data_IF_963289665980
#
_entry.id   IF_963289665980
#
_cell.length_a   1.000
_cell.length_b   1.000
_cell.length_c   1.000
_cell.angle_alpha   90.00
_cell.angle_beta   90.00
_cell.angle_gamma   90.00
#
_symmetry.space_group_name_H-M   'P 1'
#
loop_
_entity.id
_entity.type
_entity.pdbx_description
1 polymer ?
#
# COMPACT_ATOMS: atom_id res chain seq x y z
N UNK A 1 16.67 15.46 16.62
CA UNK A 1 17.77 14.91 15.49
C UNK A 1 16.89 13.54 14.22
N UNK A 2 16.66 13.91 13.39
CA UNK A 2 16.15 12.47 12.93
C UNK A 2 17.04 11.74 12.09
N UNK A 3 16.47 10.48 12.75
CA UNK A 3 17.32 9.05 12.71
C UNK A 3 16.92 8.80 10.97
N UNK A 4 17.46 8.19 10.19
CA UNK A 4 17.80 7.76 9.06
C UNK A 4 16.54 6.20 9.38
N UNK A 5 15.43 6.27 8.11
CA UNK A 5 14.58 4.98 8.78
C UNK A 5 13.72 5.35 9.50
N UNK A 6 13.79 6.20 10.56
CA UNK A 6 12.57 6.17 11.54
C UNK A 6 11.33 6.41 10.68
N UNK A 7 10.03 5.79 10.90
CA UNK A 7 8.74 5.96 10.63
C UNK A 7 8.02 6.51 11.51
N UNK A 8 6.98 7.48 11.07
CA UNK A 8 6.38 8.09 12.06
C UNK A 8 4.46 8.24 11.42
N UNK A 9 4.92 8.50 10.28
CA UNK A 9 3.33 8.12 9.55
C UNK A 9 3.29 7.59 8.93
N UNK A 10 2.13 6.78 9.55
CA UNK A 10 1.45 5.85 8.89
C UNK A 10 0.02 5.65 8.61
N UNK A 11 0.02 5.41 7.06
CA UNK A 11 -1.64 5.20 6.73
C UNK A 11 -2.05 3.84 6.59
N UNK A 12 -3.52 3.73 7.62
CA UNK A 12 -4.44 2.03 7.34
C UNK A 12 -5.20 2.53 6.45
N UNK A 13 -5.05 1.61 5.20
CA UNK A 13 -6.27 2.06 4.04
C UNK A 13 -6.45 0.53 4.09
N UNK A 14 -8.26 1.01 4.96
CA UNK A 14 -8.92 0.04 4.94
C UNK A 14 -10.24 -0.16 3.94
N UNK A 15 -10.67 -0.74 2.43
CA UNK A 15 -11.79 -0.66 2.38
C UNK A 15 -12.45 -1.85 2.64
N UNK A 16 -14.22 -1.95 3.07
CA UNK A 16 -15.01 -2.53 3.32
C UNK A 16 -16.17 -2.31 1.91
N UNK A 17 -17.08 -3.70 2.11
CA UNK A 17 -18.48 -3.14 1.17
C UNK A 17 -19.02 -2.71 2.63
N UNK A 18 -20.02 -2.26 1.85
CA UNK A 18 -21.06 -1.05 2.65
C UNK A 18 -21.84 -1.61 3.88
N UNK A 19 -21.31 -2.69 4.75
CA UNK A 19 -22.03 -3.14 5.83
C UNK A 19 -21.16 -3.50 6.57
N UNK A 20 -19.91 -3.78 6.14
CA UNK A 20 -18.45 -3.91 7.54
C UNK A 20 -18.21 -3.00 7.92
N UNK A 21 -18.17 -2.86 9.00
CA UNK A 21 -17.56 -1.26 9.38
C UNK A 21 -16.67 -2.02 10.32
N UNK A 22 -16.14 -3.16 10.62
CA UNK A 22 -15.28 -3.80 11.33
C UNK A 22 -13.80 -3.74 11.72
N UNK A 23 -13.40 -2.36 10.76
CA UNK A 23 -11.99 -2.09 10.58
C UNK A 23 -11.09 -1.81 11.95
N UNK A 24 -12.02 -1.62 13.17
CA UNK A 24 -11.46 -1.56 14.30
C UNK A 24 -10.64 -3.04 14.97
N UNK A 25 -11.24 -4.04 14.72
CA UNK A 25 -10.68 -5.02 15.24
C UNK A 25 -9.20 -5.59 14.41
N UNK A 26 -9.00 -4.86 13.16
CA UNK A 26 -7.57 -4.72 12.63
C UNK A 26 -6.81 -3.86 12.84
N UNK A 27 -7.14 -3.17 13.83
CA UNK A 27 -6.23 -1.89 14.78
C UNK A 27 -5.48 -2.59 15.17
N UNK A 28 -5.14 -3.77 16.40
CA UNK A 28 -4.20 -4.39 17.01
C UNK A 28 -3.34 -5.38 15.90
N UNK A 29 -4.29 -5.79 15.17
CA UNK A 29 -3.13 -6.29 13.85
C UNK A 29 -2.08 -5.55 13.43
N UNK A 30 -2.58 -4.37 12.94
CA UNK A 30 -1.89 -3.33 12.39
C UNK A 30 -0.65 -2.92 13.39
N UNK A 31 -1.07 -2.67 14.75
CA UNK A 31 -0.03 -2.00 15.76
C UNK A 31 0.86 -3.21 15.79
N UNK A 32 0.26 -4.33 15.77
CA UNK A 32 1.62 -5.37 15.91
C UNK A 32 2.46 -6.02 15.25
N UNK A 33 1.82 -5.61 13.87
CA UNK A 33 2.87 -5.83 12.93
C UNK A 33 3.86 -4.86 12.47
N UNK A 34 2.99 -3.01 12.68
CA UNK A 34 4.11 -2.51 12.76
C UNK A 34 5.10 -2.20 13.88
N UNK A 35 5.11 -3.21 14.77
CA UNK A 35 6.11 -3.29 15.87
C UNK A 35 6.67 -4.25 15.47
N UNK A 36 6.35 -5.32 14.91
CA UNK A 36 7.47 -6.23 14.45
C UNK A 36 8.28 -5.74 13.86
N UNK A 37 7.92 -4.95 12.91
CA UNK A 37 8.37 -4.60 11.79
C UNK A 37 9.53 -3.19 11.98
N UNK A 38 9.12 -2.20 12.96
CA UNK A 38 10.32 -1.09 13.09
C UNK A 38 9.86 -0.94 14.49
N UNK A 39 9.85 -1.47 15.15
CA UNK A 39 9.75 -1.32 16.66
C UNK A 39 8.54 -0.53 17.24
N UNK A 40 8.87 -0.07 18.94
CA UNK A 40 7.45 -0.05 19.77
C UNK A 40 8.63 1.57 19.31
N UNK A 41 7.26 2.24 18.70
CA UNK A 41 7.78 3.94 18.81
C UNK A 41 6.07 4.57 18.87
N UNK A 42 6.23 5.71 18.22
CA UNK A 42 4.82 6.54 18.52
C UNK A 42 4.79 6.57 17.09
N UNK A 43 3.41 6.32 16.64
CA UNK A 43 3.60 6.47 15.18
C UNK A 43 1.57 7.47 15.32
N UNK A 44 2.29 8.53 14.25
CA UNK A 44 0.90 9.09 13.78
C UNK A 44 -0.15 8.24 12.84
N UNK A 45 -1.09 7.90 13.03
CA UNK A 45 -1.93 7.03 12.67
C UNK A 45 -2.80 7.25 11.70
N UNK A 46 -2.83 7.50 10.63
CA UNK A 46 -4.07 8.06 10.08
C UNK A 46 -5.06 6.85 8.84
N UNK A 47 -6.39 6.53 9.62
CA UNK A 47 -7.18 5.82 9.08
C UNK A 47 -7.68 6.08 7.71
N UNK A 48 -7.86 5.47 6.30
CA UNK A 48 -8.57 6.07 5.50
C UNK A 48 -9.32 5.01 5.20
N UNK A 49 -10.45 4.89 5.93
CA UNK A 49 -11.60 4.26 5.36
C UNK A 49 -12.69 3.90 4.56
N UNK A 50 -13.05 2.88 3.32
CA UNK A 50 -13.66 3.66 1.92
C UNK A 50 -14.38 2.21 1.73
N UNK A 51 -15.91 2.60 2.13
CA UNK A 51 -17.18 1.94 1.80
C UNK A 51 -17.12 1.75 0.34
N UNK A 52 -16.67 1.25 -0.26
CA UNK A 52 -16.52 0.91 -2.05
C UNK A 52 -16.24 -0.38 -2.56
N UNK A 53 -16.48 -0.43 -3.69
CA UNK A 53 -15.91 -2.30 -4.32
C UNK A 53 -14.44 -1.72 -5.04
N UNK A 54 -13.98 -3.09 -5.02
CA UNK A 54 -12.53 -2.83 -5.28
C UNK A 54 -12.87 -2.57 -7.17
N UNK A 55 -14.17 -2.60 -7.80
CA UNK A 55 -14.01 -1.97 -8.81
C UNK A 55 -14.52 -0.87 -9.04
N UNK A 56 -15.06 0.10 -7.99
CA UNK A 56 -15.52 1.60 -7.85
C UNK A 56 -14.66 2.60 -8.84
N UNK A 57 -14.68 2.98 -9.19
CA UNK A 57 -13.48 4.13 -9.76
C UNK A 57 -13.42 5.53 -9.01
N UNK A 58 -14.46 5.75 -8.29
CA UNK A 58 -14.79 6.48 -7.28
C UNK A 58 -14.42 6.25 -5.92
N UNK A 59 -13.17 6.00 -5.66
CA UNK A 59 -12.80 5.79 -4.06
C UNK A 59 -12.16 6.92 -3.52
N UNK A 60 -13.01 7.72 -3.24
CA UNK A 60 -12.20 9.11 -2.40
C UNK A 60 -11.19 9.24 -1.66
N UNK A 61 -11.02 7.67 -0.56
CA UNK A 61 -10.20 7.86 -0.14
C UNK A 61 -8.70 6.94 -0.07
N UNK A 62 -9.25 6.53 -1.56
CA UNK A 62 -7.96 6.27 -2.32
C UNK A 62 -7.27 6.74 -2.51
N UNK A 63 -8.33 7.98 -3.55
CA UNK A 63 -7.49 9.06 -3.88
C UNK A 63 -6.81 10.25 -3.37
N UNK A 64 -7.48 10.49 -1.84
CA UNK A 64 -6.56 10.96 -1.06
C UNK A 64 -5.60 10.71 -0.16
N UNK A 65 -5.49 9.37 -0.33
CA UNK A 65 -4.14 8.29 0.43
C UNK A 65 -2.82 8.91 -0.87
N UNK A 66 -3.64 8.46 -2.03
CA UNK A 66 -2.41 9.00 -3.21
C UNK A 66 -1.99 10.32 -3.10
N UNK A 67 -2.84 10.84 -3.07
CA UNK A 67 -2.41 12.85 -2.88
C UNK A 67 -0.90 12.76 -1.70
N UNK A 68 -1.39 12.33 -0.30
CA UNK A 68 -0.83 12.66 0.78
C UNK A 68 0.71 11.45 0.70
N UNK A 69 0.26 10.71 -0.30
CA UNK A 69 1.93 10.06 -0.58
C UNK A 69 2.58 10.84 -1.37
N UNK A 70 1.86 11.41 -2.31
CA UNK A 70 2.72 12.31 -3.61
C UNK A 70 3.21 13.65 -2.86
N UNK A 71 2.62 13.78 -1.64
CA UNK A 71 3.32 15.49 -0.52
C UNK A 71 3.82 14.86 0.24
N UNK A 72 4.56 13.67 0.25
CA UNK A 72 5.79 12.99 0.95
C UNK A 72 4.86 13.01 2.42
N UNK A 73 3.61 13.12 2.96
CA UNK A 73 3.02 13.20 4.33
C UNK A 73 3.04 11.56 4.80
N UNK A 74 2.90 10.15 4.23
CA UNK A 74 2.94 9.25 4.22
C UNK A 74 4.66 8.32 4.55
N UNK A 75 4.97 7.65 5.53
CA UNK A 75 5.84 6.76 5.50
C UNK A 75 5.84 5.80 4.87
N UNK A 76 4.67 4.84 5.90
CA UNK A 76 4.39 3.05 5.80
C UNK A 76 2.78 3.86 5.35
N UNK A 77 2.06 2.50 4.22
CA UNK A 77 1.04 2.03 3.83
C UNK A 77 0.55 0.90 4.86
N UNK A 78 -0.54 0.27 5.22
CA UNK A 78 -0.84 -0.96 5.99
C UNK A 78 -1.79 -0.97 5.20
N UNK A 79 -2.20 -2.47 4.66
CA UNK A 79 -3.45 -2.75 4.49
C UNK A 79 -3.56 -4.11 4.73
N UNK A 80 -4.97 -4.85 4.44
CA UNK A 80 -4.87 -6.54 4.92
C UNK A 80 -4.02 -6.96 3.28
N UNK A 81 -4.54 -7.07 2.17
CA UNK A 81 -4.33 -7.62 1.50
C UNK A 81 -3.78 -6.76 -0.01
N UNK A 82 -3.10 -7.05 -0.76
CA UNK A 82 -2.70 -6.56 -1.92
C UNK A 82 -4.33 -6.25 -2.61
N UNK A 83 -4.99 -6.55 -3.30
CA UNK A 83 -6.13 -6.63 -3.46
C UNK A 83 -7.51 -5.64 -3.06
N UNK A 84 -6.89 -5.30 -1.56
CA UNK A 84 -7.42 -4.69 -0.83
C UNK A 84 -7.13 -3.06 -1.86
N UNK A 85 -6.32 -2.87 -1.90
CA UNK A 85 -5.11 -1.77 -2.69
C UNK A 85 -6.14 -1.35 -3.99
N UNK A 86 -6.09 -2.51 -4.81
CA UNK A 86 -7.07 -2.22 -6.28
C UNK A 86 -7.12 -4.26 -6.81
N UNK A 87 -8.17 -4.36 -7.41
CA UNK A 87 -8.62 -5.45 -7.99
C UNK A 87 -8.10 -4.88 -9.57
N UNK A 88 -8.29 -3.51 -9.79
CA UNK A 88 -7.32 -3.72 -11.58
C UNK A 88 -5.71 -3.50 -11.22
N UNK A 89 -4.92 -4.56 -12.26
CA UNK A 89 -3.62 -4.37 -12.31
C UNK A 89 -2.85 -2.93 -12.55
N UNK A 90 -3.80 -1.88 -13.65
CA UNK A 90 -3.13 -0.91 -13.99
C UNK A 90 -3.25 0.05 -12.51
N UNK A 91 -4.31 -0.04 -11.39
CA UNK A 91 -4.55 0.79 -10.62
C UNK A 91 -3.70 0.43 -9.75
N UNK A 92 -3.30 -0.78 -9.48
CA UNK A 92 -2.38 -1.66 -8.51
C UNK A 92 -0.89 -0.71 -8.77
N UNK A 93 -0.21 -0.91 -9.94
CA UNK A 93 0.69 -0.74 -10.60
C UNK A 93 0.85 0.75 -10.18
N UNK A 94 0.23 1.63 -10.62
CA UNK A 94 0.33 3.05 -10.60
C UNK A 94 0.43 3.16 -8.92
N UNK A 95 -0.41 2.61 -8.47
CA UNK A 95 -0.28 2.74 -6.73
C UNK A 95 1.36 2.74 -6.13
N UNK A 96 1.73 1.49 -6.27
CA UNK A 96 2.85 0.68 -6.05
C UNK A 96 3.83 1.38 -6.10
N UNK A 97 3.72 2.38 -7.94
CA UNK A 97 5.10 2.97 -8.08
C UNK A 97 5.15 4.22 -7.76
N UNK A 98 4.19 4.87 -7.12
CA UNK A 98 4.05 6.22 -6.56
C UNK A 98 4.43 6.28 -4.95
N UNK A 99 4.12 4.50 -4.70
CA UNK A 99 4.58 3.90 -3.09
C UNK A 99 6.35 3.95 -3.58
N UNK A 100 6.77 3.41 -4.38
CA UNK A 100 8.14 3.36 -4.93
C UNK A 100 9.05 4.75 -4.92
N UNK A 101 8.36 5.57 -5.93
CA UNK A 101 8.86 6.97 -6.07
C UNK A 101 8.98 7.53 -4.59
N UNK A 102 8.66 7.65 -3.63
CA UNK A 102 8.30 8.52 -2.56
C UNK A 102 8.97 7.49 -1.52
N UNK A 103 9.70 6.77 -1.76
CA UNK A 103 10.13 5.70 -0.69
C UNK A 103 8.79 5.22 0.53
N UNK A 104 7.80 4.98 -0.35
CA UNK A 104 6.49 4.63 0.94
C UNK A 104 6.65 3.24 1.11
N UNK A 105 6.63 2.50 2.44
CA UNK A 105 6.36 0.83 2.46
C UNK A 105 5.12 0.53 2.52
N UNK A 106 5.06 -0.30 1.70
CA UNK A 106 3.06 -1.18 1.71
C UNK A 106 3.66 -2.54 2.25
N UNK A 107 2.78 -2.40 3.57
CA UNK A 107 3.00 -3.52 4.28
C UNK A 107 1.55 -4.23 4.36
N UNK A 108 1.44 -5.39 3.92
CA UNK A 108 0.46 -6.11 4.15
C UNK A 108 -0.35 -7.52 5.10
N UNK A 109 -1.34 -7.05 6.17
CA UNK A 109 -1.34 -7.37 7.27
C UNK A 109 -1.13 -9.66 7.04
N UNK A 110 -2.37 -9.50 5.88
CA UNK A 110 -2.17 -11.11 5.39
C UNK A 110 -0.84 -11.61 4.18
N UNK A 111 -0.08 -11.93 4.77
CA UNK A 111 1.00 -12.27 4.05
C UNK A 111 0.81 -13.36 3.00
N UNK A 112 0.15 -13.55 2.69
CA UNK A 112 -0.51 -14.59 1.32
C UNK A 112 -0.83 -13.34 0.41
N UNK A 113 -1.07 -12.30 0.66
CA UNK A 113 -1.24 -11.33 -0.75
C UNK A 113 -0.19 -10.01 -0.18
N UNK A 114 0.80 -10.38 -0.19
CA UNK A 114 2.15 -9.48 0.13
C UNK A 114 2.56 -8.28 -1.39
N UNK A 115 1.82 -7.22 -1.08
CA UNK A 115 1.42 -6.21 -1.83
C UNK A 115 3.41 -6.01 -2.22
N UNK A 116 3.88 -5.94 -1.66
CA UNK A 116 5.42 -5.51 -2.35
C UNK A 116 6.11 -6.50 -3.21
N UNK A 117 5.77 -7.70 -2.52
CA UNK A 117 6.55 -9.29 -2.89
C UNK A 117 5.99 -9.26 -4.84
N UNK A 118 4.45 -9.10 -4.66
CA UNK A 118 3.83 -9.12 -5.69
C UNK A 118 4.30 -7.69 -6.98
N UNK A 119 4.48 -6.84 -6.49
CA UNK A 119 5.00 -5.56 -7.37
C UNK A 119 6.67 -5.49 -7.87
N UNK A 120 7.20 -6.20 -6.82
CA UNK A 120 8.84 -6.47 -7.22
C UNK A 120 8.36 -7.78 -7.93
N UNK A 121 8.12 -8.70 -8.18
CA UNK A 121 7.62 -10.09 -9.35
C UNK A 121 7.48 -9.36 -10.38
N UNK A 122 6.47 -8.64 -10.62
CA UNK A 122 6.07 -8.13 -11.94
C UNK A 122 6.94 -7.16 -12.14
N UNK A 123 7.80 -6.32 -11.63
CA UNK A 123 9.00 -5.51 -11.68
C UNK A 123 9.70 -6.16 -12.60
N UNK A 124 10.22 -7.23 -12.27
CA UNK A 124 11.45 -8.34 -12.69
C UNK A 124 11.02 -8.77 -14.01
N UNK A 125 9.84 -9.51 -13.39
CA UNK A 125 9.01 -9.81 -15.33
C UNK A 125 9.16 -9.06 -16.33
N UNK A 126 8.62 -7.80 -15.69
CA UNK A 126 8.51 -6.79 -16.94
C UNK A 126 9.98 -6.32 -17.61
N UNK A 127 11.06 -5.89 -16.81
CA UNK A 127 12.00 -5.88 -16.88
C UNK A 127 13.32 -6.74 -17.61
N UNK A 128 12.67 -8.04 -17.41
CA UNK A 128 13.20 -9.25 -17.85
C UNK A 128 12.42 -9.33 -19.62
N UNK A 129 11.67 -9.06 -19.49
CA UNK A 129 10.17 -9.40 -20.87
C UNK A 129 10.71 -8.14 -22.07
N UNK A 130 10.70 -7.01 -21.18
CA UNK A 130 11.37 -5.68 -22.32
C UNK A 130 12.38 -5.80 -22.69
N UNK A 131 13.59 -6.22 -21.65
CA UNK A 131 15.22 -6.57 -22.56
C UNK A 131 15.09 -7.66 -23.39
N UNK A 132 14.28 -8.48 -23.26
CA UNK A 132 14.71 -9.82 -24.12
C UNK A 132 13.55 -9.40 -25.14
N UNK A 133 12.36 -8.79 -25.20
CA UNK A 133 11.13 -8.01 -26.07
C UNK A 133 11.54 -6.87 -26.60
N UNK A 134 12.07 -6.32 -26.12
CA UNK A 134 12.29 -5.08 -26.65
C UNK A 134 13.68 -4.97 -27.98
N UNK A 135 14.42 -6.00 -27.61
CA UNK A 135 15.27 -6.82 -28.67
C UNK A 135 14.51 -6.81 -29.57
N UNK A 136 13.58 -7.49 -29.54
CA UNK A 136 12.75 -8.07 -30.96
C UNK A 136 11.49 -7.44 -31.34
N UNK A 137 11.42 -6.48 -30.95
CA UNK A 137 10.43 -5.49 -31.09
C UNK A 137 10.95 -4.50 -31.95
N UNK A 138 11.83 -4.34 -31.75
CA UNK A 138 12.91 -2.76 -33.00
C UNK A 138 13.22 -3.93 -34.12
#
# INVERSE_FOLDING_TARGET
MMIAGTVNQVAFYCRVNHRDRDYEKYLDDVMRRLEEEYGKQEWDLQIFFEEASGADPDRKEFSRLKAEIAAKKIDVVVTMKASTIARDWGQFMEFMQICSKKNVKVVCIDNTEDAQAIFRRIQEFMERFFEGGDAACR
#
